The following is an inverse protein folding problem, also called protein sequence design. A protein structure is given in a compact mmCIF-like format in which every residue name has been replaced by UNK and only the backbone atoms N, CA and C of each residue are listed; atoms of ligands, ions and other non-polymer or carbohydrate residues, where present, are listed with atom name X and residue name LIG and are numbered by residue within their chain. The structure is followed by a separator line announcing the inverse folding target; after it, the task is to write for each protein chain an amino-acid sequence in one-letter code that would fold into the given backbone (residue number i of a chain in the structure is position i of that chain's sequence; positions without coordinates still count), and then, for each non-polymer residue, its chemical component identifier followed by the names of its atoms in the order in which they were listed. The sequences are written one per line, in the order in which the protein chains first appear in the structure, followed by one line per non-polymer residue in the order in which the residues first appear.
data_IF_685411446755
#
_entry.id   IF_685411446755
#
_cell.length_a   1.000
_cell.length_b   1.000
_cell.length_c   1.000
_cell.angle_alpha   90.00
_cell.angle_beta   90.00
_cell.angle_gamma   90.00
#
_symmetry.space_group_name_H-M   'P 1'
#
loop_
_entity.id
_entity.type
_entity.pdbx_description
1 polymer ?
#
# COMPACT_ATOMS: atom_id res chain seq x y z
N UNK A 1 -14.95 -11.23 -75.79
CA UNK A 1 -15.02 -10.12 -74.63
C UNK A 1 -15.99 -10.46 -73.16
N UNK A 2 -15.46 -11.25 -72.35
CA UNK A 2 -16.18 -11.15 -71.28
C UNK A 2 -15.39 -11.77 -70.43
N UNK A 3 -14.25 -10.26 -69.76
CA UNK A 3 -14.10 -9.71 -67.83
C UNK A 3 -14.25 -9.36 -67.54
N UNK A 4 -14.80 -7.70 -67.88
CA UNK A 4 -14.46 -6.43 -67.20
C UNK A 4 -15.64 -6.17 -66.43
N UNK A 5 -16.75 -7.52 -66.21
CA UNK A 5 -18.37 -6.89 -65.22
C UNK A 5 -17.92 -7.49 -63.87
N UNK A 6 -16.51 -8.34 -64.06
CA UNK A 6 -16.50 -8.75 -62.46
C UNK A 6 -16.12 -8.20 -61.80
N UNK A 7 -15.39 -7.33 -62.13
CA UNK A 7 -14.07 -6.19 -60.72
C UNK A 7 -15.09 -5.19 -60.33
N UNK A 8 -16.25 -4.65 -61.05
CA UNK A 8 -16.97 -3.56 -60.71
C UNK A 8 -18.25 -3.84 -59.62
N UNK A 9 -18.33 -4.91 -59.45
CA UNK A 9 -19.13 -5.11 -58.31
C UNK A 9 -18.03 -6.03 -56.76
N UNK A 10 -17.17 -6.31 -57.39
CA UNK A 10 -16.24 -7.31 -56.54
C UNK A 10 -15.62 -5.71 -55.18
N UNK A 11 -15.46 -4.37 -55.58
CA UNK A 11 -15.01 -3.41 -55.25
C UNK A 11 -16.11 -2.70 -54.19
N UNK A 12 -17.04 -2.48 -54.13
CA UNK A 12 -18.33 -2.03 -53.44
C UNK A 12 -18.88 -3.33 -52.22
N UNK A 13 -18.61 -4.38 -52.80
CA UNK A 13 -18.49 -5.55 -51.85
C UNK A 13 -17.62 -5.72 -50.80
N UNK A 14 -16.15 -6.00 -50.95
CA UNK A 14 -15.55 -5.91 -50.24
C UNK A 14 -15.32 -4.44 -49.50
N UNK A 15 -15.68 -2.97 -50.20
CA UNK A 15 -15.62 -2.23 -49.17
C UNK A 15 -16.58 -2.40 -47.97
N UNK A 16 -17.80 -3.00 -48.01
CA UNK A 16 -19.15 -3.53 -47.44
C UNK A 16 -18.40 -3.86 -46.12
N UNK A 17 -17.99 -5.23 -47.14
CA UNK A 17 -17.19 -6.25 -45.27
C UNK A 17 -16.04 -5.37 -45.04
N UNK A 18 -15.51 -5.19 -45.21
CA UNK A 18 -14.33 -4.10 -44.42
C UNK A 18 -15.01 -3.44 -43.41
N UNK A 19 -16.18 -2.21 -43.97
CA UNK A 19 -16.52 -1.22 -43.10
C UNK A 19 -17.40 -2.20 -41.80
N UNK A 20 -18.19 -3.26 -42.51
CA UNK A 20 -18.90 -3.85 -41.54
C UNK A 20 -18.02 -4.49 -40.38
N UNK A 21 -16.60 -5.04 -40.71
CA UNK A 21 -15.20 -5.58 -39.59
C UNK A 21 -15.15 -4.52 -39.14
N UNK A 22 -14.71 -3.55 -39.54
CA UNK A 22 -14.34 -2.44 -38.75
C UNK A 22 -15.59 -2.00 -37.53
N UNK A 23 -16.81 -1.97 -37.93
CA UNK A 23 -17.43 -1.74 -36.90
C UNK A 23 -18.17 -2.55 -35.95
N UNK A 24 -18.28 -3.82 -36.08
CA UNK A 24 -17.73 -4.89 -35.68
C UNK A 24 -16.83 -4.98 -34.41
N UNK A 25 -15.55 -4.69 -34.75
CA UNK A 25 -14.94 -4.10 -33.74
C UNK A 25 -14.68 -3.44 -32.73
N UNK A 26 -15.14 -2.18 -33.61
CA UNK A 26 -15.05 -0.57 -32.68
C UNK A 26 -16.05 -1.38 -31.87
N UNK A 27 -17.35 -1.85 -32.38
CA UNK A 27 -18.54 -2.53 -31.44
C UNK A 27 -17.74 -3.28 -29.72
N UNK A 28 -17.71 -4.35 -30.35
CA UNK A 28 -16.95 -5.24 -29.51
C UNK A 28 -15.42 -4.70 -28.58
N UNK A 29 -14.91 -3.39 -29.32
CA UNK A 29 -13.92 -2.80 -28.43
C UNK A 29 -14.76 -1.86 -27.26
N UNK A 30 -15.75 -1.27 -27.66
CA UNK A 30 -16.57 -0.03 -27.05
C UNK A 30 -17.33 -0.66 -25.79
N UNK A 31 -17.93 -2.00 -26.24
CA UNK A 31 -18.85 -2.90 -25.43
C UNK A 31 -18.24 -3.82 -24.54
N UNK A 32 -16.68 -3.50 -24.73
CA UNK A 32 -15.57 -5.24 -24.24
C UNK A 32 -15.27 -4.11 -23.01
N UNK A 33 -14.54 -2.84 -22.88
CA UNK A 33 -14.16 -1.67 -22.33
C UNK A 33 -15.14 -1.17 -21.05
N UNK A 34 -14.43 -1.75 -19.95
CA UNK A 34 -15.69 -1.06 -18.47
C UNK A 34 -14.62 0.19 -18.86
N UNK A 35 -16.42 1.37 -18.97
CA UNK A 35 -15.66 2.50 -18.49
C UNK A 35 -16.10 3.68 -17.77
N UNK A 36 -15.74 2.36 -16.52
CA UNK A 36 -16.30 3.27 -14.59
C UNK A 36 -15.01 3.58 -14.26
N UNK A 37 -15.16 5.01 -13.82
CA UNK A 37 -14.64 5.59 -12.98
C UNK A 37 -14.46 4.83 -11.62
N UNK A 38 -13.70 3.91 -11.38
CA UNK A 38 -13.98 3.37 -9.88
C UNK A 38 -12.76 2.41 -9.39
N UNK A 39 -12.91 2.57 -8.40
CA UNK A 39 -11.76 1.68 -7.49
C UNK A 39 -11.78 0.13 -8.00
N UNK A 40 -10.68 -0.20 -8.82
CA UNK A 40 -10.79 -2.34 -9.48
C UNK A 40 -10.66 -2.92 -8.16
N UNK A 41 -11.23 -4.00 -7.97
CA UNK A 41 -11.53 -4.40 -6.92
C UNK A 41 -10.32 -5.41 -7.52
N UNK A 42 -9.41 -6.59 -6.62
CA UNK A 42 -8.87 -7.55 -6.98
C UNK A 42 -9.58 -8.82 -6.34
N UNK A 43 -10.37 -10.09 -7.25
CA UNK A 43 -10.51 -11.30 -6.84
C UNK A 43 -9.06 -11.96 -6.18
N UNK A 44 -9.10 -12.46 -5.56
CA UNK A 44 -8.26 -13.32 -4.94
C UNK A 44 -7.74 -14.85 -5.59
N UNK A 45 -6.75 -15.46 -6.29
CA UNK A 45 -6.93 -16.90 -6.90
C UNK A 45 -7.82 -18.02 -6.19
N UNK A 46 -8.42 -18.53 -6.52
CA UNK A 46 -9.18 -20.03 -6.26
C UNK A 46 -8.89 -20.88 -6.75
N UNK A 47 -9.15 -22.16 -5.88
CA UNK A 47 -8.81 -23.35 -6.73
C UNK A 47 -10.52 -23.80 -6.74
N UNK A 48 -11.04 -24.30 -7.87
CA UNK A 48 -12.17 -24.77 -8.74
C UNK A 48 -12.45 -26.47 -7.86
N UNK A 49 -12.98 -27.07 -8.23
CA UNK A 49 -13.75 -28.19 -7.46
C UNK A 49 -13.27 -29.61 -8.21
N UNK A 50 -12.52 -29.09 -9.40
CA UNK A 50 -11.82 -29.97 -10.57
C UNK A 50 -10.31 -29.88 -9.96
N UNK A 51 -10.27 -29.17 -8.82
CA UNK A 51 -8.49 -28.90 -9.03
C UNK A 51 -8.10 -27.67 -9.66
N UNK A 52 -8.85 -27.37 -10.81
CA UNK A 52 -7.81 -26.05 -11.66
C UNK A 52 -7.66 -24.91 -10.44
N UNK A 53 -6.51 -24.36 -10.89
CA UNK A 53 -6.34 -22.88 -10.12
C UNK A 53 -7.06 -21.68 -11.26
N UNK A 54 -7.64 -21.04 -10.58
CA UNK A 54 -8.07 -19.95 -11.04
C UNK A 54 -7.04 -18.40 -10.85
N UNK A 55 -6.50 -18.24 -11.83
CA UNK A 55 -5.72 -16.98 -11.31
C UNK A 55 -5.89 -15.66 -10.49
N UNK A 56 -5.35 -14.86 -10.22
CA UNK A 56 -6.13 -13.54 -9.44
C UNK A 56 -7.14 -12.57 -11.02
N UNK A 57 -8.02 -12.10 -10.66
CA UNK A 57 -8.43 -11.26 -11.36
C UNK A 57 -8.99 -10.19 -11.18
N UNK A 58 -8.49 -8.93 -12.04
CA UNK A 58 -9.32 -7.57 -12.09
C UNK A 58 -11.09 -8.13 -12.01
N UNK A 59 -11.67 -7.07 -11.34
CA UNK A 59 -13.04 -6.66 -11.29
C UNK A 59 -13.55 -5.45 -10.88
N UNK A 60 -14.68 -5.38 -11.25
CA UNK A 60 -15.32 -3.73 -11.13
C UNK A 60 -16.76 -3.86 -10.58
N UNK A 61 -16.55 -3.08 -9.82
CA UNK A 61 -18.27 -3.44 -8.72
C UNK A 61 -19.64 -3.31 -9.40
N UNK A 62 -19.32 -2.18 -10.32
CA UNK A 62 -20.34 -1.10 -11.16
C UNK A 62 -20.55 -2.09 -12.46
N UNK A 63 -20.03 -2.43 -13.21
CA UNK A 63 -19.94 -3.10 -14.39
C UNK A 63 -20.09 -5.37 -14.05
N UNK A 64 -19.72 -5.39 -12.89
CA UNK A 64 -19.59 -6.95 -12.51
C UNK A 64 -18.67 -8.13 -13.17
N UNK A 65 -18.00 -6.99 -13.94
CA UNK A 65 -16.94 -7.44 -14.97
C UNK A 65 -15.49 -7.84 -14.25
N UNK A 66 -14.79 -9.16 -14.89
CA UNK A 66 -13.61 -9.38 -14.45
C UNK A 66 -12.98 -9.91 -15.28
N UNK A 67 -11.54 -9.39 -15.22
CA UNK A 67 -10.45 -9.75 -16.19
C UNK A 67 -9.58 -10.39 -15.86
N UNK A 68 -8.03 -11.23 -16.70
CA UNK A 68 -6.92 -11.37 -15.81
C UNK A 68 -6.05 -10.75 -15.32
N UNK A 69 -5.57 -10.51 -14.19
CA UNK A 69 -4.62 -9.31 -13.59
C UNK A 69 -2.99 -10.00 -13.83
N UNK A 70 -2.82 -10.81 -14.25
CA UNK A 70 -1.36 -11.06 -15.10
C UNK A 70 -0.32 -11.30 -14.02
N UNK A 71 -0.82 -10.93 -12.81
CA UNK A 71 0.12 -11.09 -11.30
C UNK A 71 0.64 -12.50 -10.95
N UNK A 72 0.38 -13.71 -11.60
CA UNK A 72 0.69 -14.99 -11.68
C UNK A 72 2.03 -15.16 -11.98
N UNK A 73 2.61 -14.51 -13.57
CA UNK A 73 4.40 -14.86 -13.85
C UNK A 73 5.13 -14.04 -12.56
N UNK A 74 4.84 -13.20 -12.02
CA UNK A 74 5.63 -12.78 -11.23
C UNK A 74 5.27 -13.46 -9.77
N UNK A 75 6.03 -14.63 -9.69
CA UNK A 75 6.55 -15.75 -8.32
C UNK A 75 7.29 -14.57 -7.85
N UNK A 76 6.45 -14.19 -6.71
CA UNK A 76 7.52 -12.92 -5.87
C UNK A 76 7.76 -14.30 -4.76
N UNK A 77 9.16 -14.44 -5.44
CA UNK A 77 9.94 -15.63 -4.66
C UNK A 77 9.81 -14.90 -3.25
N UNK A 78 9.38 -15.17 -1.83
CA UNK A 78 9.04 -14.55 -1.12
C UNK A 78 10.10 -13.88 -0.36
N UNK A 79 10.14 -12.70 -0.76
CA UNK A 79 10.88 -11.46 -0.27
C UNK A 79 11.45 -11.95 1.22
N UNK A 80 12.72 -12.57 1.38
CA UNK A 80 13.28 -12.74 2.53
C UNK A 80 13.56 -11.69 3.45
N UNK A 81 12.55 -10.77 4.29
CA UNK A 81 12.78 -9.73 4.52
C UNK A 81 14.01 -10.26 6.26
N UNK A 82 13.72 -11.47 6.61
CA UNK A 82 14.83 -11.85 7.16
C UNK A 82 16.16 -12.67 7.21
N UNK A 83 17.00 -12.50 6.90
CA UNK A 83 17.76 -13.43 6.63
C UNK A 83 18.74 -13.80 7.78
N UNK A 84 18.26 -14.13 8.74
CA UNK A 84 19.04 -14.42 10.11
C UNK A 84 19.65 -13.17 10.77
N UNK A 85 20.68 -13.49 12.18
CA UNK A 85 21.08 -12.30 12.68
C UNK A 85 22.43 -12.24 12.00
N UNK A 86 22.43 -10.75 12.06
CA UNK A 86 23.58 -9.94 11.34
C UNK A 86 23.63 -9.36 12.77
N UNK A 87 25.40 -9.68 12.87
CA UNK A 87 26.06 -8.76 14.11
C UNK A 87 26.83 -7.19 13.64
N UNK A 88 26.36 -7.04 11.88
CA UNK A 88 26.78 -5.64 12.06
C UNK A 88 25.66 -4.51 12.12
N UNK A 89 24.45 -5.49 12.18
CA UNK A 89 23.57 -3.81 13.03
C UNK A 89 23.15 -4.35 14.23
N UNK A 90 23.71 -5.08 15.05
CA UNK A 90 23.65 -4.69 16.99
C UNK A 90 23.47 -3.43 17.31
N UNK A 91 24.91 -2.47 17.13
CA UNK A 91 24.69 -1.37 17.82
C UNK A 91 23.31 -0.14 17.03
N UNK A 92 23.19 -0.66 15.94
CA UNK A 92 22.02 0.37 15.56
C UNK A 92 20.71 -0.13 15.95
N UNK A 93 20.92 -1.57 15.98
CA UNK A 93 19.66 -2.01 16.82
C UNK A 93 19.17 -1.34 18.28
N UNK A 94 20.46 -1.58 18.79
CA UNK A 94 20.61 -1.42 20.09
C UNK A 94 19.90 0.23 20.69
N UNK A 95 20.76 1.28 19.63
CA UNK A 95 20.24 2.44 19.53
C UNK A 95 18.71 2.70 19.51
N UNK A 96 18.42 2.08 18.44
CA UNK A 96 16.82 2.12 18.42
C UNK A 96 16.41 1.37 19.45
N UNK A 97 16.51 0.87 19.88
CA UNK A 97 16.10 -0.09 21.52
C UNK A 97 15.89 1.06 22.40
N UNK A 98 17.00 1.85 22.64
CA UNK A 98 17.14 3.15 23.99
C UNK A 98 16.20 4.19 23.58
N UNK A 99 15.98 4.51 22.14
CA UNK A 99 15.44 5.96 21.51
C UNK A 99 13.91 5.51 22.07
N UNK A 100 13.23 4.36 21.86
CA UNK A 100 11.89 3.75 21.91
C UNK A 100 11.60 3.72 23.12
N UNK A 101 12.54 3.16 24.62
CA UNK A 101 12.19 3.28 25.65
C UNK A 101 12.55 4.85 26.30
N UNK A 102 13.18 5.72 25.71
CA UNK A 102 12.82 6.97 25.86
C UNK A 102 11.85 7.49 25.61
N UNK A 103 11.21 7.19 24.49
CA UNK A 103 9.99 7.33 23.53
C UNK A 103 8.59 7.07 24.88
N UNK A 104 9.13 5.56 24.84
CA UNK A 104 7.48 5.26 26.01
C UNK A 104 7.83 5.96 27.59
N UNK A 105 8.71 6.28 28.09
CA UNK A 105 9.10 7.25 29.41
C UNK A 105 8.42 8.47 29.31
N UNK A 106 8.87 8.88 28.24
CA UNK A 106 8.34 10.04 27.85
C UNK A 106 6.48 10.42 27.59
N UNK A 107 5.77 9.14 27.16
CA UNK A 107 4.24 9.22 26.43
C UNK A 107 4.11 8.99 28.57
N UNK A 108 4.61 8.09 28.91
CA UNK A 108 3.84 7.82 30.11
C UNK A 108 4.27 8.81 31.05
N UNK A 109 5.23 9.81 31.27
CA UNK A 109 5.64 10.76 31.95
C UNK A 109 3.81 11.70 31.36
N UNK A 110 3.79 11.97 30.10
CA UNK A 110 2.63 12.47 29.08
C UNK A 110 1.17 12.05 30.11
N UNK A 111 1.09 10.82 29.93
CA UNK A 111 -0.47 10.27 30.53
C UNK A 111 -0.51 10.28 31.92
N UNK A 112 0.88 10.28 32.98
CA UNK A 112 0.76 10.57 34.16
C UNK A 112 0.24 11.97 34.61
N UNK A 113 -0.02 13.10 33.51
CA UNK A 113 -0.29 14.29 34.15
C UNK A 113 1.52 14.88 34.42
N UNK A 114 2.56 14.69 34.57
CA UNK A 114 3.52 15.04 35.20
C UNK A 114 4.47 15.90 33.94
N UNK A 115 3.97 16.18 32.62
CA UNK A 115 4.85 16.50 31.85
C UNK A 115 4.40 18.20 31.91
N UNK A 116 3.58 18.83 32.23
CA UNK A 116 3.42 20.24 32.17
C UNK A 116 3.22 20.55 33.83
N UNK A 117 3.35 19.92 35.05
CA UNK A 117 3.42 20.47 36.23
C UNK A 117 4.95 20.71 36.83
N UNK A 118 6.21 20.47 35.61
CA UNK A 118 7.27 20.99 35.51
C UNK A 118 7.88 21.94 34.91
N UNK A 119 7.00 22.51 33.73
CA UNK A 119 7.29 23.69 33.38
C UNK A 119 6.24 25.11 34.01
N UNK A 120 5.63 24.58 35.36
CA UNK A 120 4.96 25.47 35.94
C UNK A 120 5.16 25.43 37.48
N UNK A 121 6.69 25.02 37.83
CA UNK A 121 6.48 25.57 38.88
C UNK A 121 7.23 26.92 39.19
N UNK A 122 6.82 28.13 39.74
CA UNK A 122 6.84 29.55 40.04
C UNK A 122 8.27 29.16 40.75
N UNK A 123 8.85 30.01 40.10
CA UNK A 123 9.78 30.83 40.68
C UNK A 123 9.40 31.62 41.98
N UNK A 124 9.63 30.40 42.69
CA UNK A 124 8.87 30.68 44.43
C UNK A 124 10.30 30.29 45.22
N UNK A 125 10.72 31.91 45.14
CA UNK A 125 11.67 31.71 46.47
C UNK A 125 12.82 30.93 47.01
N UNK A 126 14.17 31.52 46.59
CA UNK A 126 15.49 31.45 47.08
C UNK A 126 14.87 31.37 49.12
N UNK A 127 14.37 30.40 49.54
CA UNK A 127 15.03 30.23 50.91
C UNK A 127 16.37 30.45 51.26
N UNK A 128 16.77 31.38 51.82
CA UNK A 128 17.73 32.01 52.58
C UNK A 128 17.90 30.23 53.45
N UNK A 129 18.87 29.54 52.82
CA UNK A 129 18.87 28.27 53.97
C UNK A 129 19.90 29.03 55.05
N UNK A 130 19.43 29.34 56.38
CA UNK A 130 20.08 30.08 57.14
C UNK A 130 20.90 28.99 58.02
N UNK A 131 22.06 28.37 57.54
CA UNK A 131 23.09 27.60 58.58
C UNK A 131 23.26 27.97 59.80
N UNK A 132 22.66 26.93 61.00
CA UNK A 132 22.81 27.41 62.54
C UNK A 132 23.79 26.86 62.40
N UNK A 133 24.69 27.82 62.75
CA UNK A 133 26.34 27.76 63.11
C UNK A 133 26.41 26.75 64.02
N UNK A 134 27.83 25.97 64.11
CA UNK A 134 28.40 25.26 64.78
C UNK A 134 28.12 25.93 66.12
N UNK A 135 27.98 24.51 67.30
CA UNK A 135 28.23 24.75 68.62
C UNK A 135 29.41 23.67 68.40
N UNK A 136 30.43 23.83 68.96
CA UNK A 136 31.52 23.22 69.23
C UNK A 136 31.70 23.12 71.19
N UNK A 137 31.05 22.14 71.20
CA UNK A 137 31.05 21.47 72.63
C UNK A 137 32.38 20.14 73.02
N UNK A 138 33.26 20.86 73.45
CA UNK A 138 34.56 20.19 74.12
C UNK A 138 34.31 19.70 75.68
N UNK A 139 34.25 18.57 75.77
CA UNK A 139 33.91 18.13 76.75
C UNK A 139 34.22 16.63 77.35
#
# INVERSE_FOLDING_TARGET
MLVVGGLAVAAPVMMGVAAAAAAAGLLLYWFGRCRHGGRLGLLPPTTNADGSRTPARWYCDQCGRSWPAGLDEHDSAPVVRFSGYDPSKLPAAARRAAMLEKQRQALAVKRAGLGAARAEAPAAASATVTSITRRRVAG
#
